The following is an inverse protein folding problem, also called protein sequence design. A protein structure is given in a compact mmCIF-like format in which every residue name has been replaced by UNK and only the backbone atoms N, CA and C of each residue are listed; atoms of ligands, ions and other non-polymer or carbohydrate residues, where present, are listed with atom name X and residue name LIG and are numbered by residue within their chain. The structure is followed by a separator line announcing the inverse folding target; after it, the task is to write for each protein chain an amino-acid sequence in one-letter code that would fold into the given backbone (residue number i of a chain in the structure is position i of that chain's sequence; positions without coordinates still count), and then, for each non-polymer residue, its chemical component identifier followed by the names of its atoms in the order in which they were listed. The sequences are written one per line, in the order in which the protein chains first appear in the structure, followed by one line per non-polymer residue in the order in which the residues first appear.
data_IF_746242574273
#
_entry.id   IF_746242574273
#
_cell.length_a   1.000
_cell.length_b   1.000
_cell.length_c   1.000
_cell.angle_alpha   90.00
_cell.angle_beta   90.00
_cell.angle_gamma   90.00
#
_symmetry.space_group_name_H-M   'P 1'
#
loop_
_entity.id
_entity.type
_entity.pdbx_description
1 polymer ?
#
# COMPACT_ATOMS: atom_id res chain seq x y z
N UNK A 1 11.71 -55.60 -5.82
CA UNK A 1 11.34 -54.57 -5.69
C UNK A 1 11.92 -53.64 -6.62
N UNK A 2 12.16 -53.59 -7.66
CA UNK A 2 12.52 -52.67 -8.64
C UNK A 2 12.15 -51.30 -8.31
N UNK A 3 13.13 -50.32 -7.41
CA UNK A 3 12.16 -48.97 -7.95
C UNK A 3 12.92 -48.01 -8.66
N UNK A 4 11.87 -47.93 -10.38
CA UNK A 4 11.98 -47.11 -11.30
C UNK A 4 12.67 -46.46 -10.54
N UNK A 5 13.95 -45.85 -11.28
CA UNK A 5 14.46 -44.44 -11.17
C UNK A 5 14.07 -43.53 -12.73
N UNK A 6 12.99 -42.73 -12.05
CA UNK A 6 12.62 -41.65 -13.11
C UNK A 6 13.81 -40.79 -13.73
N UNK A 7 14.20 -41.18 -14.71
CA UNK A 7 15.30 -40.34 -15.50
C UNK A 7 14.75 -38.41 -15.40
N UNK A 8 15.61 -37.62 -14.47
CA UNK A 8 15.31 -36.41 -14.32
C UNK A 8 15.48 -35.30 -15.54
N UNK A 9 14.95 -35.91 -16.88
CA UNK A 9 15.07 -35.12 -17.89
C UNK A 9 14.05 -33.29 -17.12
N UNK A 10 15.07 -32.76 -17.07
CA UNK A 10 14.84 -31.54 -16.43
C UNK A 10 13.65 -30.73 -17.73
N UNK A 11 12.57 -30.57 -17.87
CA UNK A 11 11.86 -30.22 -18.54
C UNK A 11 11.40 -28.35 -18.67
N UNK A 12 12.20 -27.95 -19.91
CA UNK A 12 12.91 -26.59 -20.14
C UNK A 12 11.56 -25.79 -19.79
N UNK A 13 10.08 -26.01 -20.25
CA UNK A 13 8.63 -25.31 -20.09
C UNK A 13 8.48 -25.17 -18.49
N UNK A 14 8.79 -26.47 -18.01
CA UNK A 14 8.52 -26.55 -16.56
C UNK A 14 9.81 -25.42 -15.52
N UNK A 15 10.93 -25.36 -16.12
CA UNK A 15 11.76 -24.85 -15.38
C UNK A 15 11.55 -23.28 -15.58
N UNK A 16 11.31 -22.77 -16.63
CA UNK A 16 10.83 -21.53 -17.53
C UNK A 16 9.75 -21.13 -16.79
N UNK A 17 8.63 -21.86 -16.77
CA UNK A 17 7.19 -21.19 -15.60
C UNK A 17 7.62 -21.08 -14.50
N UNK A 18 8.44 -22.16 -13.33
CA UNK A 18 8.91 -21.88 -12.47
C UNK A 18 9.74 -20.62 -12.55
N UNK A 19 10.58 -20.16 -13.18
CA UNK A 19 11.42 -18.36 -13.21
C UNK A 19 10.60 -18.05 -13.18
N UNK A 20 9.54 -18.06 -13.80
CA UNK A 20 8.84 -16.81 -14.43
C UNK A 20 8.00 -16.87 -12.99
N UNK A 21 7.06 -17.84 -12.22
CA UNK A 21 6.54 -17.48 -10.96
C UNK A 21 7.51 -17.38 -10.06
N UNK A 22 8.83 -17.05 -9.69
CA UNK A 22 9.56 -17.30 -8.82
C UNK A 22 10.13 -15.35 -8.85
N UNK A 23 10.37 -14.88 -10.53
CA UNK A 23 10.38 -13.48 -10.61
C UNK A 23 9.32 -12.69 -10.05
N UNK A 24 8.00 -12.84 -10.47
CA UNK A 24 6.65 -12.84 -10.35
C UNK A 24 6.71 -12.66 -8.47
N UNK A 25 6.69 -13.12 -7.90
CA UNK A 25 7.05 -13.29 -6.41
C UNK A 25 7.88 -12.71 -5.79
N UNK A 26 8.79 -12.65 -6.60
CA UNK A 26 10.26 -11.55 -5.86
C UNK A 26 9.97 -10.07 -6.25
N UNK A 27 9.19 -9.77 -7.38
CA UNK A 27 8.61 -8.19 -7.60
C UNK A 27 7.78 -8.14 -6.23
N UNK A 28 6.90 -9.00 -6.03
CA UNK A 28 5.80 -8.60 -5.01
C UNK A 28 6.13 -8.40 -3.44
N UNK A 29 7.98 -9.54 -3.55
CA UNK A 29 8.09 -9.34 -2.15
C UNK A 29 8.76 -7.90 -1.92
N UNK A 30 9.65 -7.35 -3.36
CA UNK A 30 10.16 -6.61 -3.38
C UNK A 30 9.00 -4.85 -2.97
N UNK A 31 8.27 -5.17 -3.83
CA UNK A 31 7.27 -3.94 -3.49
C UNK A 31 6.67 -3.77 -1.86
N UNK A 32 6.16 -5.10 -1.57
CA UNK A 32 6.05 -5.20 -0.26
C UNK A 32 6.56 -4.77 0.48
N UNK A 33 8.29 -4.96 0.77
CA UNK A 33 8.86 -4.83 1.46
C UNK A 33 9.42 -2.76 1.61
N UNK A 34 9.09 -2.68 0.12
CA UNK A 34 9.25 -0.69 0.12
C UNK A 34 7.84 -0.44 0.72
N UNK A 35 6.99 -0.83 0.54
CA UNK A 35 5.66 -0.07 1.51
C UNK A 35 5.87 -0.09 3.06
N UNK A 36 6.34 -1.40 3.45
CA UNK A 36 6.63 -1.72 5.30
C UNK A 36 7.76 -0.98 5.46
N UNK A 37 8.93 -0.87 5.24
CA UNK A 37 9.97 -0.21 5.27
C UNK A 37 10.29 1.02 5.27
N UNK A 38 10.23 1.16 4.46
CA UNK A 38 10.15 2.80 3.83
C UNK A 38 8.99 3.50 4.55
N UNK A 39 7.69 3.27 4.08
CA UNK A 39 6.45 3.88 4.05
C UNK A 39 5.95 3.34 5.78
N UNK A 40 7.02 2.71 6.23
CA UNK A 40 6.28 2.27 7.77
C UNK A 40 5.05 3.16 8.23
N UNK A 41 6.06 4.57 8.71
CA UNK A 41 5.44 6.00 9.35
C UNK A 41 4.23 6.17 9.12
N UNK A 42 4.31 6.59 7.62
CA UNK A 42 3.44 7.16 7.15
C UNK A 42 1.99 6.16 6.41
N UNK A 43 1.90 4.99 6.70
CA UNK A 43 1.40 3.44 6.95
C UNK A 43 0.41 3.79 8.74
N UNK A 44 1.44 3.52 9.54
CA UNK A 44 1.22 3.73 10.54
C UNK A 44 0.58 4.23 11.64
N UNK A 45 1.06 5.83 10.58
CA UNK A 45 -0.08 7.12 11.36
C UNK A 45 -1.60 7.26 10.77
N UNK A 46 -1.94 6.25 10.37
CA UNK A 46 -3.24 5.87 9.72
C UNK A 46 -4.05 4.66 10.55
N UNK A 47 -3.02 4.08 11.32
CA UNK A 47 -3.59 3.19 12.11
C UNK A 47 -3.56 3.34 13.64
N UNK A 48 -3.27 4.38 14.06
CA UNK A 48 -3.38 4.55 15.28
C UNK A 48 -4.87 5.49 15.96
N UNK A 49 -6.08 4.94 15.08
CA UNK A 49 -7.08 5.33 15.49
C UNK A 49 -8.38 5.48 14.97
N UNK A 50 -8.58 3.95 15.34
CA UNK A 50 -10.37 3.75 15.00
C UNK A 50 -11.27 4.92 15.75
N UNK A 51 -10.51 6.14 16.04
CA UNK A 51 -11.76 7.21 16.93
C UNK A 51 -11.33 8.54 15.54
N UNK A 52 -12.80 7.42 14.42
CA UNK A 52 -12.77 8.30 13.45
C UNK A 52 -14.05 9.25 14.34
N UNK A 53 -13.41 10.59 14.44
CA UNK A 53 -14.23 11.13 15.01
C UNK A 53 -15.17 11.67 14.22
N UNK A 54 -16.26 11.84 13.62
CA UNK A 54 -16.93 13.19 12.53
C UNK A 54 -16.97 14.32 13.42
N UNK A 55 -16.06 15.20 13.77
CA UNK A 55 -16.44 16.58 14.00
C UNK A 55 -16.86 16.90 12.57
N UNK A 56 -18.01 17.65 13.57
CA UNK A 56 -18.86 18.93 12.16
C UNK A 56 -17.21 19.78 12.06
N UNK A 57 -16.93 19.83 10.82
CA UNK A 57 -16.24 21.06 10.53
C UNK A 57 -17.35 22.15 10.23
N UNK A 58 -17.33 23.05 11.14
CA UNK A 58 -17.92 24.27 10.90
C UNK A 58 -17.48 25.31 10.19
N UNK A 59 -18.56 25.85 8.98
CA UNK A 59 -18.51 26.63 8.05
C UNK A 59 -17.66 28.18 8.45
N UNK A 60 -16.77 28.36 8.44
CA UNK A 60 -16.51 29.61 8.33
C UNK A 60 -17.22 30.54 8.40
N UNK A 61 -17.92 31.26 9.06
CA UNK A 61 -18.48 32.28 8.89
C UNK A 61 -18.01 33.85 8.27
N UNK A 62 -18.73 33.94 7.25
CA UNK A 62 -18.20 34.88 6.30
C UNK A 62 -18.14 36.28 7.14
N UNK A 63 -17.12 36.75 7.52
CA UNK A 63 -16.61 38.38 7.78
C UNK A 63 -17.60 39.26 7.17
N UNK A 64 -18.02 39.75 8.39
CA UNK A 64 -19.02 41.46 7.51
C UNK A 64 -18.64 42.50 7.73
N UNK A 65 -18.22 42.76 6.57
CA UNK A 65 -17.65 43.87 6.44
C UNK A 65 -18.50 45.46 5.97
N UNK A 66 -17.83 46.35 6.12
CA UNK A 66 -18.65 48.22 6.50
C UNK A 66 -18.83 48.14 4.54
N UNK A 67 -19.66 49.17 4.40
CA UNK A 67 -19.34 49.95 3.17
C UNK A 67 -17.81 50.61 2.50
N UNK A 68 -16.93 50.44 3.13
CA UNK A 68 -15.51 50.74 2.93
C UNK A 68 -14.74 49.58 3.17
N UNK A 69 -15.45 48.18 3.42
CA UNK A 69 -14.73 47.39 3.28
C UNK A 69 -13.92 47.00 4.61
N UNK A 70 -14.02 47.65 5.68
CA UNK A 70 -13.65 47.37 7.12
C UNK A 70 -14.42 46.16 7.86
N UNK A 71 -13.47 45.49 8.24
CA UNK A 71 -14.30 44.16 9.49
C UNK A 71 -14.36 44.72 10.42
N UNK A 72 -15.89 44.41 10.75
CA UNK A 72 -16.61 45.00 11.89
C UNK A 72 -17.10 43.67 13.07
N UNK A 73 -16.28 42.82 12.65
CA UNK A 73 -15.78 41.42 13.27
C UNK A 73 -14.59 40.96 13.16
#
# INVERSE_FOLDING_TARGET
MARSKKTTTLDLRLLFLAGLVLVAITGLTIRLWFLQVPLQKFYQGRIQGNSEVTVRIPSIRGEIRDRNGVAMV
#
